data_IF_163426363387
#
_entry.id   IF_163426363387
#
_cell.length_a   1.000
_cell.length_b   1.000
_cell.length_c   1.000
_cell.angle_alpha   90.00
_cell.angle_beta   90.00
_cell.angle_gamma   90.00
#
_symmetry.space_group_name_H-M   'P 1'
#
loop_
_entity.id
_entity.type
_entity.pdbx_description
1 polymer ?
#
# COMPACT_ATOMS: atom_id res chain seq x y z
N UNK A 1 28.34 42.81 7.56
CA UNK A 1 27.52 42.41 8.98
C UNK A 1 26.16 42.65 8.50
N UNK A 2 25.19 42.20 8.76
CA UNK A 2 24.75 41.00 9.45
C UNK A 2 24.29 39.73 8.42
N UNK A 3 24.88 38.36 8.28
CA UNK A 3 24.78 36.87 9.19
C UNK A 3 23.98 36.31 8.69
N UNK A 4 23.99 35.33 7.88
CA UNK A 4 23.29 34.20 7.82
C UNK A 4 22.39 33.38 9.05
N UNK A 5 20.98 32.78 8.51
CA UNK A 5 20.82 32.23 9.64
C UNK A 5 21.15 30.50 8.83
N UNK A 6 22.08 30.23 9.61
CA UNK A 6 21.83 28.42 9.64
C UNK A 6 20.91 27.75 10.73
N UNK A 7 19.69 27.13 10.66
CA UNK A 7 18.88 26.98 11.22
C UNK A 7 19.20 25.44 11.43
N UNK A 8 20.03 25.11 12.27
CA UNK A 8 20.25 23.64 12.77
C UNK A 8 18.74 23.36 13.79
N UNK A 9 18.28 22.94 13.20
CA UNK A 9 16.79 22.01 14.40
C UNK A 9 17.89 20.94 14.76
N UNK A 10 18.34 20.65 15.51
CA UNK A 10 18.71 19.82 16.59
C UNK A 10 17.80 18.90 16.92
N UNK A 11 16.65 17.92 16.41
CA UNK A 11 16.40 16.90 16.80
C UNK A 11 16.95 15.83 18.07
N UNK A 12 17.16 15.92 19.12
CA UNK A 12 17.85 15.10 20.05
C UNK A 12 16.72 14.02 20.03
N UNK A 13 16.82 12.87 19.24
CA UNK A 13 16.02 11.61 19.77
C UNK A 13 16.20 11.40 21.52
N UNK A 14 14.75 11.67 22.39
CA UNK A 14 14.81 10.90 23.41
C UNK A 14 14.29 9.46 23.60
N UNK A 15 15.81 8.77 24.41
CA UNK A 15 15.65 7.51 24.06
C UNK A 15 14.86 7.41 25.46
N UNK A 16 13.72 6.73 25.72
CA UNK A 16 12.83 6.52 26.62
C UNK A 16 12.67 5.27 27.37
N UNK A 17 14.19 4.94 27.81
CA UNK A 17 13.91 3.97 28.76
C UNK A 17 12.29 3.66 29.30
N UNK A 18 12.38 2.46 29.28
CA UNK A 18 11.93 1.45 30.31
C UNK A 18 10.38 1.81 31.25
N UNK A 19 9.47 0.67 31.14
CA UNK A 19 8.44 1.03 31.98
C UNK A 19 7.50 -0.49 31.82
N UNK A 20 8.24 -1.54 32.96
CA UNK A 20 7.95 -3.03 32.44
C UNK A 20 6.37 -3.30 32.96
N UNK A 21 5.52 -3.94 32.72
CA UNK A 21 4.33 -4.09 32.99
C UNK A 21 4.29 -5.94 33.07
N UNK A 22 4.96 -6.49 33.88
CA UNK A 22 4.23 -8.10 34.78
C UNK A 22 2.87 -7.88 34.59
N UNK A 23 2.44 -8.44 33.36
CA UNK A 23 0.55 -8.81 33.69
C UNK A 23 0.49 -10.33 32.91
N UNK A 24 0.56 -11.23 34.50
CA UNK A 24 -0.13 -12.13 33.75
C UNK A 24 -0.29 -13.43 32.72
N UNK A 25 0.35 -14.51 33.39
CA UNK A 25 0.12 -15.58 32.26
C UNK A 25 -1.24 -16.06 31.84
N UNK A 26 -2.20 -15.01 31.51
CA UNK A 26 -3.62 -15.78 30.66
C UNK A 26 -2.90 -14.83 29.09
N UNK A 27 -2.43 -15.93 28.51
CA UNK A 27 -2.18 -15.27 27.25
C UNK A 27 -3.50 -16.00 26.43
N UNK A 28 -4.24 -14.71 26.42
CA UNK A 28 -5.43 -15.05 25.30
C UNK A 28 -4.71 -15.43 24.02
N UNK A 29 -5.33 -16.65 23.86
CA UNK A 29 -4.38 -16.67 21.91
C UNK A 29 -4.90 -15.39 21.15
N UNK A 30 -4.22 -14.89 20.95
CA UNK A 30 -4.21 -13.86 19.75
C UNK A 30 -5.27 -14.59 18.59
N UNK A 31 -6.24 -13.94 18.11
CA UNK A 31 -6.96 -14.31 16.79
C UNK A 31 -5.90 -14.32 15.82
N UNK A 32 -5.57 -15.66 15.19
CA UNK A 32 -4.75 -16.17 14.20
C UNK A 32 -5.00 -14.86 13.14
N UNK A 33 -4.21 -14.09 12.52
CA UNK A 33 -5.03 -12.92 11.35
C UNK A 33 -5.09 -14.15 10.52
N UNK A 34 -6.44 -13.96 10.12
CA UNK A 34 -7.04 -14.50 8.99
C UNK A 34 -6.81 -13.10 7.53
N UNK A 35 -6.12 -14.05 6.93
CA UNK A 35 -5.64 -13.16 5.32
C UNK A 35 -6.90 -14.46 4.68
N UNK A 36 -7.63 -13.59 4.05
CA UNK A 36 -8.44 -13.70 2.90
C UNK A 36 -7.78 -13.59 1.80
N UNK A 37 -7.70 -14.40 0.65
CA UNK A 37 -7.62 -14.15 -0.58
C UNK A 37 -8.78 -13.88 -1.27
N UNK A 38 -8.61 -13.67 -3.05
CA UNK A 38 -9.85 -13.02 -3.59
C UNK A 38 -10.55 -14.62 -4.00
N UNK A 39 -11.41 -14.71 -4.47
CA UNK A 39 -12.21 -15.68 -4.69
C UNK A 39 -11.84 -16.38 -5.93
N UNK A 40 -11.31 -15.32 -6.84
CA UNK A 40 -10.37 -15.89 -8.30
C UNK A 40 -9.43 -17.09 -7.88
N UNK A 41 -8.50 -16.13 -7.10
CA UNK A 41 -7.30 -16.93 -6.27
C UNK A 41 -7.75 -17.97 -5.67
N UNK A 42 -8.53 -18.07 -4.62
CA UNK A 42 -8.71 -19.39 -4.35
C UNK A 42 -9.44 -20.40 -4.79
N UNK A 43 -10.22 -20.26 -5.79
CA UNK A 43 -11.18 -21.39 -6.68
C UNK A 43 -9.20 -21.53 -7.67
N UNK A 44 -8.33 -21.12 -8.08
CA UNK A 44 -7.38 -21.17 -8.51
C UNK A 44 -5.81 -22.16 -7.89
N UNK A 45 -6.02 -22.06 -6.34
CA UNK A 45 -5.60 -22.77 -5.73
C UNK A 45 -6.03 -24.26 -4.57
N UNK A 46 -7.43 -24.32 -5.17
CA UNK A 46 -8.30 -24.96 -4.05
C UNK A 46 -8.17 -26.39 -3.91
N UNK A 47 -7.51 -27.24 -5.02
CA UNK A 47 -7.56 -28.63 -5.22
C UNK A 47 -5.68 -28.88 -5.17
N UNK A 48 -5.05 -28.34 -4.83
CA UNK A 48 -3.73 -27.87 -4.77
C UNK A 48 -3.00 -28.42 -3.11
N UNK A 49 -1.71 -28.73 -3.67
CA UNK A 49 -1.26 -29.52 -2.13
C UNK A 49 -0.97 -27.69 -1.80
N UNK A 50 -0.41 -27.45 -0.51
CA UNK A 50 0.02 -26.37 0.77
C UNK A 50 1.28 -25.95 0.11
N UNK A 51 2.16 -26.35 -0.45
CA UNK A 51 3.58 -26.36 -0.89
C UNK A 51 3.44 -25.77 -2.74
N UNK A 52 2.30 -26.13 -3.39
CA UNK A 52 2.29 -26.24 -4.66
C UNK A 52 1.37 -24.54 -4.77
N UNK A 53 0.41 -24.63 -3.79
CA UNK A 53 -0.71 -23.53 -3.74
C UNK A 53 0.43 -22.10 -3.28
N UNK A 54 1.52 -22.76 -2.85
CA UNK A 54 2.46 -21.29 -2.48
C UNK A 54 3.51 -21.19 -3.14
N UNK A 55 3.37 -22.02 -4.02
CA UNK A 55 4.60 -21.65 -5.47
C UNK A 55 3.76 -21.07 -6.62
N UNK A 56 2.41 -21.66 -6.62
CA UNK A 56 1.33 -20.92 -7.82
C UNK A 56 1.53 -19.57 -7.03
N UNK A 57 1.47 -19.40 -5.98
CA UNK A 57 0.92 -17.61 -5.55
C UNK A 57 2.47 -17.29 -5.79
N UNK A 58 3.37 -17.18 -5.51
CA UNK A 58 4.56 -17.24 -5.80
C UNK A 58 4.83 -16.31 -7.17
N UNK A 59 4.74 -17.95 -8.03
CA UNK A 59 4.78 -17.86 -9.26
C UNK A 59 3.97 -16.51 -9.95
N UNK A 60 2.45 -16.46 -9.65
CA UNK A 60 1.69 -15.72 -10.13
C UNK A 60 1.97 -13.81 -9.81
N UNK A 61 1.99 -13.98 -8.24
CA UNK A 61 2.29 -12.28 -7.74
C UNK A 61 4.11 -12.29 -6.73
N UNK A 62 4.32 -13.03 -6.68
CA UNK A 62 5.55 -12.78 -6.21
C UNK A 62 6.70 -11.77 -6.89
N UNK A 63 6.26 -12.27 -8.09
CA UNK A 63 7.73 -11.57 -9.05
C UNK A 63 7.25 -10.08 -9.07
N UNK A 64 5.93 -9.13 -8.92
CA UNK A 64 5.47 -7.76 -9.06
C UNK A 64 5.32 -7.36 -7.87
N UNK A 65 6.81 -6.62 -7.72
CA UNK A 65 6.91 -5.41 -6.66
C UNK A 65 6.90 -4.28 -7.62
N UNK A 66 5.68 -3.74 -7.76
CA UNK A 66 5.91 -2.43 -8.49
C UNK A 66 7.05 -1.20 -8.00
N UNK A 67 7.69 -0.76 -8.69
CA UNK A 67 8.71 0.46 -8.26
C UNK A 67 8.27 1.34 -8.40
N UNK A 68 9.15 2.74 -7.50
CA UNK A 68 8.56 3.71 -7.00
C UNK A 68 8.37 4.43 -8.73
N UNK A 69 9.12 4.21 -9.83
CA UNK A 69 8.60 4.89 -11.25
C UNK A 69 7.71 4.10 -11.44
N UNK A 70 7.40 3.04 -11.39
CA UNK A 70 6.07 2.08 -11.72
C UNK A 70 4.83 3.13 -11.35
N UNK A 71 4.63 3.12 -10.17
CA UNK A 71 3.42 4.02 -9.59
C UNK A 71 3.62 5.18 -9.70
N UNK A 72 4.77 5.88 -10.05
CA UNK A 72 4.23 7.18 -10.84
C UNK A 72 3.75 7.25 -12.24
N UNK A 73 4.58 6.25 -12.65
CA UNK A 73 3.63 5.92 -13.98
C UNK A 73 2.25 6.05 -14.03
N UNK A 74 1.73 5.40 -13.03
CA UNK A 74 0.33 4.93 -12.83
C UNK A 74 -0.68 5.68 -12.47
N UNK A 75 0.21 6.73 -11.65
CA UNK A 75 -0.62 7.97 -11.41
C UNK A 75 -0.45 9.11 -12.20
N UNK A 76 0.36 9.17 -12.90
CA UNK A 76 0.29 10.18 -14.23
C UNK A 76 -0.37 9.75 -15.22
N UNK A 77 -0.38 8.13 -15.69
CA UNK A 77 -1.88 8.27 -16.36
C UNK A 77 -3.10 8.63 -16.01
N UNK A 78 -3.21 8.30 -14.57
CA UNK A 78 -4.89 8.49 -14.07
C UNK A 78 -5.03 9.91 -13.94
N UNK A 79 -3.73 10.69 -13.45
CA UNK A 79 -3.64 12.38 -13.76
C UNK A 79 -4.47 12.42 -15.04
N UNK A 80 -3.73 11.98 -16.50
CA UNK A 80 -4.10 12.42 -17.72
C UNK A 80 -5.39 12.11 -17.76
N UNK A 81 -5.56 10.92 -17.74
CA UNK A 81 -7.36 10.48 -17.30
C UNK A 81 -8.36 11.57 -17.42
N UNK A 82 -8.21 12.04 -15.42
CA UNK A 82 -8.95 12.75 -15.04
C UNK A 82 -9.04 14.45 -16.30
N UNK A 83 -7.61 14.67 -16.24
CA UNK A 83 -7.63 15.78 -17.30
C UNK A 83 -8.31 15.69 -18.47
N UNK A 84 -8.10 15.07 -18.80
CA UNK A 84 -9.00 14.72 -20.03
C UNK A 84 -10.49 14.80 -20.27
N UNK A 85 -10.74 13.86 -19.05
CA UNK A 85 -12.42 13.72 -18.45
C UNK A 85 -12.96 15.46 -18.45
N UNK A 86 -11.84 16.18 -17.21
CA UNK A 86 -12.18 17.46 -17.22
C UNK A 86 -12.52 18.37 -18.53
N UNK A 87 -11.56 18.16 -18.77
CA UNK A 87 -11.39 18.48 -20.15
C UNK A 87 -12.65 18.65 -21.38
N UNK A 88 -12.91 17.68 -21.00
CA UNK A 88 -14.21 17.06 -22.24
C UNK A 88 -15.77 17.79 -21.31
N UNK A 89 -15.54 17.47 -20.15
CA UNK A 89 -17.08 17.47 -19.11
C UNK A 89 -17.50 19.30 -19.06
N UNK A 90 -16.47 19.73 -18.66
CA UNK A 90 -16.76 21.33 -18.11
C UNK A 90 -16.09 22.10 -19.37
N UNK A 91 -14.65 22.08 -19.82
CA UNK A 91 -14.46 22.59 -21.17
C UNK A 91 -15.23 22.87 -22.22
N UNK A 92 -15.16 21.42 -22.82
CA UNK A 92 -16.11 21.63 -23.71
C UNK A 92 -17.50 21.01 -23.81
N UNK A 93 -17.88 20.78 -22.58
CA UNK A 93 -19.72 20.43 -21.83
C UNK A 93 -20.18 19.38 -22.54
N UNK A 94 -19.20 18.30 -22.91
CA UNK A 94 -19.88 17.18 -23.08
C UNK A 94 -19.63 16.19 -21.81
N UNK A 95 -21.09 16.70 -20.92
CA UNK A 95 -21.88 15.71 -19.91
C UNK A 95 -22.24 14.59 -20.18
N UNK A 96 -22.60 14.48 -21.29
CA UNK A 96 -23.33 12.81 -21.99
C UNK A 96 -22.32 11.62 -22.09
N UNK A 97 -20.73 11.66 -21.62
CA UNK A 97 -19.82 11.10 -21.44
C UNK A 97 -19.72 9.68 -20.35
N UNK A 98 -20.76 10.37 -19.88
CA UNK A 98 -21.00 9.13 -18.43
C UNK A 98 -22.31 8.15 -18.91
N UNK A 99 -22.82 7.88 -20.11
CA UNK A 99 -23.57 6.88 -20.15
C UNK A 99 -23.31 5.63 -21.33
#
# INVERSE_FOLDING_TARGET
KSAEPTSNADYEWTTRTEDSLDDDDTSVPKPIPNICLPAEVLQGVKDLAPEDALNKLLSSYGAYIPTAADKEKTLQLEQEEHELRFQREVIDGDMLALL
#
